data_IF_490945436733
#
_entry.id   IF_490945436733
#
_cell.length_a   1.000
_cell.length_b   1.000
_cell.length_c   1.000
_cell.angle_alpha   90.00
_cell.angle_beta   90.00
_cell.angle_gamma   90.00
#
_symmetry.space_group_name_H-M   'P 1'
#
loop_
_entity.id
_entity.type
_entity.pdbx_description
1 polymer ?
#
# COMPACT_ATOMS: atom_id res chain seq x y z
N UNK A 1 -30.11 -17.68 -9.39
CA UNK A 1 -29.94 -15.78 -9.12
C UNK A 1 -28.56 -15.79 -8.28
N UNK A 2 -27.87 -16.56 -7.88
CA UNK A 2 -26.80 -15.98 -7.49
C UNK A 2 -25.48 -16.44 -8.18
N UNK A 3 -25.54 -16.82 -8.75
CA UNK A 3 -24.40 -17.48 -10.00
C UNK A 3 -24.14 -16.20 -10.59
N UNK A 4 -24.99 -15.26 -10.78
CA UNK A 4 -24.76 -14.14 -12.22
C UNK A 4 -24.35 -12.89 -10.69
N UNK A 5 -24.33 -12.79 -10.04
CA UNK A 5 -23.79 -12.34 -9.04
C UNK A 5 -22.07 -12.50 -9.11
N UNK A 6 -21.98 -13.40 -8.46
CA UNK A 6 -20.61 -13.36 -8.49
C UNK A 6 -19.42 -13.49 -9.67
N UNK A 7 -20.54 -13.49 -10.99
CA UNK A 7 -19.16 -13.30 -12.01
C UNK A 7 -19.10 -11.66 -12.57
N UNK A 8 -20.63 -10.94 -11.78
CA UNK A 8 -19.91 -9.52 -11.80
C UNK A 8 -19.24 -9.08 -11.10
N UNK A 9 -18.79 -9.39 -9.67
CA UNK A 9 -17.75 -9.33 -8.67
C UNK A 9 -16.08 -8.87 -9.13
N UNK A 10 -16.09 -10.58 -9.93
CA UNK A 10 -14.65 -10.67 -10.84
C UNK A 10 -14.52 -9.82 -11.35
N UNK A 11 -15.54 -9.09 -12.41
CA UNK A 11 -14.98 -8.36 -13.65
C UNK A 11 -14.59 -7.13 -13.07
N UNK A 12 -15.54 -6.37 -11.84
CA UNK A 12 -14.98 -5.33 -11.54
C UNK A 12 -13.23 -5.24 -10.86
N UNK A 13 -13.13 -6.54 -10.61
CA UNK A 13 -11.25 -6.66 -9.80
C UNK A 13 -10.58 -6.46 -10.88
N UNK A 14 -10.96 -7.57 -11.37
CA UNK A 14 -9.97 -7.62 -13.54
C UNK A 14 -9.68 -6.12 -14.12
N UNK A 15 -10.70 -5.11 -13.95
CA UNK A 15 -10.31 -3.92 -14.33
C UNK A 15 -9.52 -3.27 -14.07
N UNK A 16 -9.22 -3.29 -12.48
CA UNK A 16 -8.28 -2.55 -11.60
C UNK A 16 -7.14 -2.73 -11.90
N UNK A 17 -6.66 -4.29 -12.33
CA UNK A 17 -5.28 -4.56 -12.58
C UNK A 17 -4.78 -4.06 -13.90
N UNK A 18 -5.74 -3.18 -14.92
CA UNK A 18 -5.50 -3.15 -16.48
C UNK A 18 -4.69 -1.99 -16.71
N UNK A 19 -4.83 -0.90 -15.43
CA UNK A 19 -4.51 0.44 -16.06
C UNK A 19 -2.58 0.62 -15.72
N UNK A 20 -1.98 -0.03 -15.71
CA UNK A 20 -0.60 -0.17 -14.50
C UNK A 20 0.64 -0.77 -15.56
N UNK A 21 0.62 -2.26 -16.42
CA UNK A 21 1.06 -2.67 -17.04
C UNK A 21 1.30 -2.80 -18.90
N UNK A 22 0.79 -1.60 -19.24
CA UNK A 22 0.90 -1.58 -20.69
C UNK A 22 1.17 -0.52 -21.03
N UNK A 23 2.35 -0.07 -21.30
CA UNK A 23 3.06 0.54 -22.67
C UNK A 23 4.30 -0.09 -23.19
N UNK A 24 4.05 -0.68 -24.22
CA UNK A 24 5.60 -0.87 -25.00
C UNK A 24 6.32 0.26 -25.59
N UNK A 25 7.71 -0.28 -25.49
CA UNK A 25 8.47 0.85 -25.75
C UNK A 25 8.00 0.73 -27.74
N UNK A 26 7.66 1.99 -27.90
CA UNK A 26 7.85 1.93 -29.81
C UNK A 26 8.54 3.74 -30.32
N UNK A 27 9.61 3.50 -30.34
CA UNK A 27 10.29 4.76 -30.27
C UNK A 27 9.64 6.09 -31.58
N UNK A 28 9.35 7.35 -30.95
CA UNK A 28 8.41 8.39 -31.59
C UNK A 28 9.30 9.51 -30.67
N UNK A 29 10.08 9.98 -31.81
CA UNK A 29 10.57 11.43 -31.30
C UNK A 29 9.78 12.47 -30.81
N UNK A 30 9.42 12.93 -30.04
CA UNK A 30 8.47 14.19 -29.26
C UNK A 30 9.21 15.69 -29.74
N UNK A 31 8.60 16.02 -30.63
CA UNK A 31 8.99 17.92 -30.85
C UNK A 31 7.88 18.58 -29.85
N UNK A 32 8.72 19.52 -28.97
CA UNK A 32 7.81 20.16 -28.60
C UNK A 32 7.61 21.39 -29.25
N UNK A 33 6.17 21.59 -28.49
CA UNK A 33 5.01 22.46 -29.57
C UNK A 33 5.21 23.80 -28.74
N UNK A 34 5.60 25.13 -29.63
CA UNK A 34 5.53 26.15 -28.67
C UNK A 34 3.94 26.62 -28.15
N UNK A 35 3.61 27.19 -26.74
CA UNK A 35 2.53 27.80 -26.82
C UNK A 35 3.02 28.80 -25.31
N UNK A 36 3.65 29.76 -25.92
CA UNK A 36 3.01 31.19 -25.04
C UNK A 36 1.83 31.62 -24.33
N UNK A 37 2.21 31.35 -22.93
CA UNK A 37 0.93 31.88 -22.26
C UNK A 37 1.24 32.64 -20.96
N UNK A 38 1.67 33.76 -20.39
CA UNK A 38 1.68 33.83 -19.42
C UNK A 38 0.58 34.20 -18.60
N UNK A 39 0.51 33.80 -17.16
CA UNK A 39 0.20 34.24 -15.69
C UNK A 39 1.29 34.73 -14.86
N UNK A 40 1.57 35.89 -14.38
CA UNK A 40 2.40 36.13 -13.25
C UNK A 40 1.99 36.16 -12.39
N UNK A 41 2.32 35.24 -11.53
CA UNK A 41 2.09 34.76 -10.04
C UNK A 41 3.02 34.87 -9.26
N UNK A 42 3.92 36.19 -8.69
CA UNK A 42 4.73 36.26 -7.88
C UNK A 42 4.38 35.23 -7.01
N UNK A 43 5.28 34.02 -6.89
CA UNK A 43 5.76 33.01 -5.92
C UNK A 43 6.85 33.85 -5.50
N UNK A 44 7.32 33.79 -3.78
CA UNK A 44 8.99 34.33 -3.60
C UNK A 44 9.76 32.80 -4.05
N UNK A 45 10.02 33.54 -5.33
CA UNK A 45 11.46 33.20 -5.66
C UNK A 45 12.38 32.31 -4.65
N UNK A 46 12.64 31.88 -3.42
CA UNK A 46 13.40 31.11 -3.08
C UNK A 46 14.26 30.43 -3.27
N UNK A 47 15.50 30.32 -4.53
CA UNK A 47 15.76 29.33 -4.96
C UNK A 47 15.55 27.71 -4.21
N UNK A 48 14.29 27.05 -4.59
CA UNK A 48 14.36 25.07 -4.35
C UNK A 48 15.67 25.01 -4.59
N UNK A 49 16.83 25.03 -2.80
CA UNK A 49 17.82 24.23 -2.41
C UNK A 49 16.75 22.72 -2.43
N UNK A 50 17.46 21.70 -3.69
CA UNK A 50 17.34 20.96 -4.62
C UNK A 50 17.97 19.36 -3.22
N UNK A 51 17.50 18.96 -1.91
CA UNK A 51 18.37 18.16 -1.21
C UNK A 51 19.50 17.95 -1.84
N UNK A 52 20.80 17.86 -1.19
CA UNK A 52 22.01 17.29 -1.51
C UNK A 52 22.35 15.24 -1.67
N UNK A 53 21.53 15.06 -0.81
CA UNK A 53 21.08 13.86 -1.06
C UNK A 53 19.64 13.25 -1.54
N UNK A 54 19.17 12.13 -2.26
CA UNK A 54 18.46 11.83 -2.99
C UNK A 54 17.64 11.02 -1.82
N UNK A 55 16.27 10.66 -1.59
CA UNK A 55 15.40 10.02 -1.20
C UNK A 55 15.81 8.62 -1.42
N UNK A 56 16.16 7.94 -0.74
CA UNK A 56 16.46 5.90 -0.67
C UNK A 56 15.10 5.44 -1.19
N UNK A 57 14.18 5.93 -0.56
CA UNK A 57 12.59 5.73 -0.61
C UNK A 57 11.90 5.55 -1.75
N UNK A 58 12.65 6.66 -2.63
CA UNK A 58 12.87 6.43 -4.50
C UNK A 58 12.63 5.35 -5.23
N UNK A 59 11.43 4.71 -5.87
CA UNK A 59 12.00 3.58 -6.56
C UNK A 59 13.35 3.66 -7.71
N UNK A 60 13.30 4.35 -7.94
CA UNK A 60 14.72 4.26 -8.78
C UNK A 60 16.11 4.54 -7.95
N UNK A 61 16.08 5.01 -6.80
CA UNK A 61 17.41 5.39 -6.07
C UNK A 61 17.41 4.15 -5.14
N UNK A 62 16.23 3.39 -4.85
CA UNK A 62 16.40 2.28 -3.71
C UNK A 62 16.85 0.62 -4.83
N UNK A 63 16.80 0.74 -6.19
CA UNK A 63 17.22 -0.28 -6.78
C UNK A 63 18.60 0.17 -7.60
N UNK A 64 18.55 1.94 -7.45
CA UNK A 64 20.39 2.25 -8.00
C UNK A 64 20.96 2.03 -6.82
N UNK A 65 20.76 1.73 -5.43
CA UNK A 65 21.81 1.37 -4.22
C UNK A 65 21.72 0.23 -4.12
N UNK A 66 20.35 -0.89 -4.73
CA UNK A 66 20.53 -2.27 -3.60
C UNK A 66 20.48 -3.06 -5.09
N UNK A 67 20.25 -2.83 -6.29
CA UNK A 67 19.51 -3.67 -7.34
C UNK A 67 20.46 -3.70 -8.58
N UNK A 68 21.63 -2.81 -8.06
CA UNK A 68 22.84 -2.61 -9.47
C UNK A 68 23.93 -3.64 -9.38
N UNK A 69 24.57 -4.07 -9.98
CA UNK A 69 25.69 -4.80 -10.25
C UNK A 69 26.51 -3.54 -9.51
N UNK A 70 27.83 -3.76 -8.62
CA UNK A 70 28.90 -3.14 -8.29
C UNK A 70 30.45 -3.55 -8.72
N UNK A 71 30.45 -4.99 -8.86
CA UNK A 71 31.74 -5.19 -8.96
C UNK A 71 31.72 -5.87 -10.69
N UNK A 72 32.53 -5.22 -11.06
CA UNK A 72 33.15 -6.27 -12.69
C UNK A 72 33.41 -7.52 -12.67
N UNK A 73 33.82 -8.05 -11.61
CA UNK A 73 34.28 -9.73 -11.28
C UNK A 73 32.83 -10.33 -10.93
N UNK A 74 31.72 -9.89 -10.50
CA UNK A 74 31.23 -10.11 -10.54
C UNK A 74 29.25 -9.71 -10.07
N UNK A 75 28.08 -10.80 -9.98
CA UNK A 75 26.98 -10.14 -9.94
C UNK A 75 26.62 -9.60 -8.36
N UNK A 76 27.27 -8.97 -7.79
CA UNK A 76 27.26 -8.50 -6.54
C UNK A 76 26.92 -7.44 -5.80
N UNK A 77 26.50 -7.06 -4.85
CA UNK A 77 26.17 -5.96 -4.11
C UNK A 77 26.21 -5.73 -3.12
N UNK A 78 27.34 -5.03 -2.28
CA UNK A 78 27.67 -5.05 -1.35
C UNK A 78 26.54 -4.26 -0.11
N UNK A 79 26.10 -3.18 -0.76
CA UNK A 79 25.06 -2.76 0.32
C UNK A 79 23.49 -3.39 0.70
N UNK A 80 23.63 -4.36 -0.50
CA UNK A 80 23.00 -5.31 -0.10
C UNK A 80 22.88 -6.38 0.85
N UNK A 81 23.57 -7.06 0.61
CA UNK A 81 24.66 -7.58 1.60
C UNK A 81 25.03 -7.38 2.91
N UNK A 82 25.08 -6.17 3.05
CA UNK A 82 25.05 -5.92 4.49
C UNK A 82 23.94 -4.93 5.22
N UNK A 83 23.02 -4.36 4.15
CA UNK A 83 21.20 -4.31 4.61
C UNK A 83 20.94 -5.53 4.83
N UNK A 84 20.96 -6.79 4.29
CA UNK A 84 20.57 -8.35 4.69
C UNK A 84 20.98 -8.93 5.97
N UNK A 85 22.43 -8.77 6.15
CA UNK A 85 23.23 -9.01 7.17
C UNK A 85 22.41 -8.44 8.17
N UNK A 86 22.48 -7.14 8.44
CA UNK A 86 22.54 -6.05 9.59
C UNK A 86 21.07 -6.00 9.81
N UNK A 87 20.01 -6.12 9.48
CA UNK A 87 18.34 -6.11 9.76
C UNK A 87 17.88 -7.59 9.72
N UNK A 88 18.57 -8.28 9.49
CA UNK A 88 17.77 -9.56 9.44
C UNK A 88 18.82 -10.26 10.32
N UNK A 89 19.77 -10.11 10.76
CA UNK A 89 20.33 -10.09 11.99
C UNK A 89 21.16 -11.74 11.65
N UNK A 90 21.88 -11.86 10.60
CA UNK A 90 22.67 -12.91 10.36
C UNK A 90 23.97 -13.00 10.53
N UNK A 91 24.30 -13.76 11.46
CA UNK A 91 25.48 -13.71 12.36
C UNK A 91 26.09 -15.12 12.22
N UNK A 92 27.06 -15.27 12.49
CA UNK A 92 28.06 -16.65 12.59
C UNK A 92 27.93 -17.34 11.51
N UNK A 93 27.01 -18.55 11.52
CA UNK A 93 27.09 -19.32 9.94
C UNK A 93 25.76 -18.87 9.76
N UNK A 94 24.77 -18.14 9.88
CA UNK A 94 23.63 -17.56 8.88
C UNK A 94 24.36 -16.10 8.41
N UNK A 95 25.42 -15.98 8.78
CA UNK A 95 25.92 -14.81 7.97
C UNK A 95 25.93 -14.35 6.41
N UNK A 96 26.11 -14.11 5.47
CA UNK A 96 25.89 -13.82 3.98
C UNK A 96 27.31 -13.10 4.20
N UNK A 97 28.30 -14.20 3.82
CA UNK A 97 29.80 -14.10 2.49
C UNK A 97 29.49 -12.97 1.46
N UNK A 98 28.96 -13.75 0.55
CA UNK A 98 28.32 -13.16 -0.86
C UNK A 98 27.16 -13.21 -1.12
N UNK A 99 26.61 -11.97 -1.95
CA UNK A 99 25.37 -12.21 -2.47
C UNK A 99 25.22 -11.99 -4.06
N UNK A 100 24.57 -12.36 -5.18
CA UNK A 100 24.44 -12.53 -6.57
C UNK A 100 23.13 -11.69 -6.60
N UNK A 101 22.82 -10.93 -6.97
CA UNK A 101 21.76 -10.36 -7.74
C UNK A 101 20.99 -11.33 -8.72
N UNK A 102 19.84 -11.22 -8.71
CA UNK A 102 18.68 -12.89 -9.44
C UNK A 102 18.12 -11.77 -9.90
N UNK A 103 17.44 -12.37 -11.21
CA UNK A 103 16.20 -12.06 -12.41
C UNK A 103 15.06 -11.69 -10.91
N UNK A 104 14.82 -10.09 -10.94
CA UNK A 104 13.51 -9.96 -10.27
C UNK A 104 11.94 -10.00 -10.66
N UNK A 105 11.96 -10.46 -11.87
CA UNK A 105 10.67 -11.01 -12.67
C UNK A 105 10.68 -12.54 -12.18
N UNK A 106 9.98 -12.48 -10.55
CA UNK A 106 9.12 -13.86 -10.38
C UNK A 106 7.82 -14.86 -11.11
N UNK A 107 8.34 -15.48 -11.97
CA UNK A 107 7.18 -16.74 -12.84
C UNK A 107 7.58 -17.90 -12.32
N UNK A 108 6.50 -18.30 -12.93
CA UNK A 108 6.76 -20.09 -13.26
C UNK A 108 7.54 -20.81 -14.26
N UNK A 109 7.52 -19.59 -15.25
CA UNK A 109 7.72 -19.97 -17.07
C UNK A 109 6.57 -20.35 -17.45
N UNK A 110 5.87 -20.10 -17.01
CA UNK A 110 4.43 -20.43 -17.90
C UNK A 110 4.19 -19.60 -18.45
N UNK A 111 3.62 -19.37 -19.64
CA UNK A 111 3.32 -17.98 -20.80
C UNK A 111 1.93 -17.44 -20.32
N UNK A 112 1.18 -18.02 -19.50
CA UNK A 112 -0.10 -17.35 -19.07
C UNK A 112 -0.01 -16.94 -17.77
N UNK A 113 1.14 -17.01 -16.77
CA UNK A 113 1.29 -16.57 -15.70
C UNK A 113 1.46 -14.94 -15.69
N UNK A 114 0.80 -14.25 -15.11
CA UNK A 114 1.19 -12.75 -14.70
C UNK A 114 2.40 -13.24 -13.27
N UNK A 115 3.75 -12.85 -13.74
CA UNK A 115 4.83 -13.25 -12.86
C UNK A 115 4.45 -11.30 -12.10
N UNK A 116 5.35 -11.80 -11.05
CA UNK A 116 5.55 -10.72 -10.32
C UNK A 116 6.58 -9.85 -10.38
N UNK A 117 7.06 -8.47 -10.57
CA UNK A 117 8.43 -8.02 -10.33
C UNK A 117 8.45 -7.10 -9.05
N UNK A 118 9.90 -7.78 -8.81
CA UNK A 118 10.74 -7.08 -6.83
C UNK A 118 11.02 -6.34 -7.51
N UNK A 119 11.61 -5.64 -5.82
CA UNK A 119 12.99 -4.53 -6.53
C UNK A 119 13.97 -4.83 -6.42
N UNK A 120 14.68 -5.69 -5.79
CA UNK A 120 15.54 -6.64 -5.62
C UNK A 120 15.25 -8.39 -5.18
N UNK A 121 15.96 -8.82 -6.22
CA UNK A 121 15.90 -10.49 -5.89
C UNK A 121 17.53 -10.80 -5.76
N UNK A 122 18.07 -11.70 -5.22
CA UNK A 122 19.33 -12.20 -5.07
C UNK A 122 19.58 -13.35 -3.80
N UNK A 123 20.60 -13.93 -4.38
CA UNK A 123 20.88 -15.46 -3.67
C UNK A 123 22.16 -15.24 -3.20
N UNK A 124 22.21 -15.59 -2.22
CA UNK A 124 23.78 -16.11 -1.24
C UNK A 124 24.70 -17.41 -1.46
N UNK A 125 25.87 -17.26 -0.96
CA UNK A 125 26.33 -18.46 -1.03
C UNK A 125 26.24 -19.38 -0.17
N UNK A 126 25.10 -19.53 0.21
CA UNK A 126 24.27 -20.91 0.67
C UNK A 126 23.69 -21.00 -0.07
N UNK A 127 23.35 -20.70 -1.41
CA UNK A 127 22.11 -20.64 -2.14
C UNK A 127 20.53 -20.40 -1.40
N UNK A 128 20.46 -19.54 -0.30
CA UNK A 128 19.11 -19.03 0.12
C UNK A 128 18.64 -17.53 -0.84
N UNK A 129 17.61 -17.56 -0.88
CA UNK A 129 16.96 -16.68 -1.80
C UNK A 129 16.56 -15.57 -0.73
N UNK A 130 16.69 -14.23 -1.13
CA UNK A 130 16.68 -12.75 -0.69
C UNK A 130 15.41 -12.27 -1.86
N UNK A 131 14.35 -11.64 -1.24
CA UNK A 131 13.71 -10.92 -1.61
C UNK A 131 13.27 -9.61 -1.49
N UNK A 132 13.53 -8.30 -1.53
CA UNK A 132 13.86 -6.60 -0.71
C UNK A 132 12.99 -5.90 -1.21
N UNK A 133 12.14 -5.98 -0.61
CA UNK A 133 11.04 -4.67 -1.33
C UNK A 133 11.01 -3.31 -0.15
N UNK A 134 10.56 -2.48 -1.47
CA UNK A 134 10.63 -0.56 -0.99
C UNK A 134 8.91 -0.19 -0.78
N UNK A 135 8.28 -0.25 -0.06
CA UNK A 135 6.98 -0.23 -0.24
C UNK A 135 6.51 1.27 0.76
N UNK A 136 6.49 2.07 -0.43
CA UNK A 136 6.42 3.77 -0.09
C UNK A 136 4.62 3.96 0.67
N UNK A 137 3.55 3.33 -0.06
CA UNK A 137 2.21 3.53 0.32
C UNK A 137 1.70 2.33 0.66
N UNK A 138 1.14 2.56 1.61
CA UNK A 138 -0.57 1.31 1.78
C UNK A 138 -1.22 1.34 0.98
N UNK A 139 -1.27 -0.12 0.18
CA UNK A 139 -2.43 0.08 -0.79
C UNK A 139 -2.81 -1.24 -0.62
N UNK A 140 -4.62 -1.65 -0.31
CA UNK A 140 -5.35 -2.85 -0.40
C UNK A 140 -4.50 -3.83 -1.20
N UNK A 141 -4.01 -5.22 -0.17
CA UNK A 141 -3.54 -6.32 -1.25
C UNK A 141 -1.98 -6.44 -0.97
N UNK A 142 -0.94 -5.66 -0.07
CA UNK A 142 -0.01 -5.41 0.10
C UNK A 142 0.34 -6.81 1.01
N UNK A 143 0.03 -7.41 2.02
CA UNK A 143 -0.18 -8.51 2.46
C UNK A 143 0.27 -9.54 1.93
N UNK A 144 -0.70 -9.55 1.16
CA UNK A 144 -0.97 -10.79 -0.12
C UNK A 144 0.34 -10.89 -1.09
N UNK A 145 0.36 -9.56 -1.34
CA UNK A 145 1.39 -9.21 -2.22
C UNK A 145 3.06 -9.79 -2.04
N UNK A 146 3.00 -9.90 -0.53
CA UNK A 146 4.37 -10.31 -0.14
C UNK A 146 4.57 -11.45 -0.01
N UNK A 147 3.52 -12.28 0.30
CA UNK A 147 3.22 -13.48 0.69
C UNK A 147 2.93 -14.20 -0.46
N UNK A 148 2.47 -13.61 -1.69
CA UNK A 148 2.51 -14.23 -2.77
C UNK A 148 3.72 -14.20 -3.37
N UNK A 149 4.58 -13.44 -3.40
CA UNK A 149 5.98 -13.17 -3.49
C UNK A 149 6.69 -14.33 -3.60
N UNK A 150 6.70 -14.51 -1.87
CA UNK A 150 7.81 -15.90 -1.35
C UNK A 150 7.03 -17.12 -1.72
N UNK A 151 5.71 -17.36 -2.14
CA UNK A 151 5.52 -18.34 -2.31
C UNK A 151 5.16 -18.68 -3.75
N UNK A 152 5.14 -17.74 -4.56
CA UNK A 152 5.80 -17.77 -6.24
C UNK A 152 7.25 -17.79 -6.10
N UNK A 153 8.14 -17.58 -5.40
CA UNK A 153 9.76 -17.75 -5.63
C UNK A 153 9.93 -19.47 -5.07
N UNK A 154 9.58 -19.85 -3.98
CA UNK A 154 9.41 -21.35 -3.34
C UNK A 154 9.14 -21.78 -4.20
N UNK A 155 7.86 -21.86 -4.99
CA UNK A 155 7.02 -22.51 -5.72
C UNK A 155 7.53 -22.45 -7.29
N UNK A 156 8.31 -21.53 -7.71
CA UNK A 156 8.94 -22.05 -9.27
C UNK A 156 10.34 -22.73 -8.67
N UNK A 157 10.65 -22.93 -7.87
CA UNK A 157 11.96 -23.82 -7.64
C UNK A 157 11.54 -25.76 -7.88
N UNK A 158 10.25 -26.57 -7.95
CA UNK A 158 10.06 -27.28 -8.09
C UNK A 158 9.93 -27.44 -9.66
N UNK A 159 11.21 -28.12 -10.36
CA UNK A 159 11.11 -28.95 -11.91
C UNK A 159 10.59 -30.20 -11.72
N UNK A 160 10.25 -30.06 -12.77
CA UNK A 160 9.65 -31.99 -13.40
C UNK A 160 11.12 -32.95 -13.14
N UNK A 161 11.22 -33.94 -12.38
CA UNK A 161 11.78 -34.67 -12.28
C UNK A 161 13.28 -34.67 -11.59
N UNK A 162 13.46 -33.54 -10.82
CA UNK A 162 14.48 -33.41 -9.91
C UNK A 162 14.09 -32.95 -8.43
N UNK A 163 14.73 -34.07 -7.26
CA UNK A 163 15.15 -34.32 -6.33
C UNK A 163 14.23 -33.36 -5.24
N UNK A 164 13.39 -33.26 -4.63
CA UNK A 164 12.86 -32.68 -3.79
C UNK A 164 13.45 -32.09 -2.28
N UNK A 165 14.57 -33.12 -2.06
CA UNK A 165 15.61 -31.91 -1.24
C UNK A 165 16.31 -31.09 -1.43
N UNK A 166 16.48 -30.43 -2.50
CA UNK A 166 17.53 -29.04 -2.79
C UNK A 166 16.59 -28.01 -3.02
N UNK A 167 15.35 -27.78 -2.27
CA UNK A 167 14.70 -26.22 -2.07
C UNK A 167 15.57 -25.26 -1.19
N UNK A 168 15.67 -24.17 -2.08
CA UNK A 168 16.31 -23.11 -1.20
C UNK A 168 15.23 -22.61 -0.52
N UNK A 169 15.59 -21.55 0.92
CA UNK A 169 14.41 -21.12 1.35
C UNK A 169 14.96 -19.88 1.28
N UNK A 170 13.47 -19.12 1.44
CA UNK A 170 13.17 -17.45 0.54
C UNK A 170 13.07 -16.63 1.96
N UNK A 171 13.95 -15.83 2.03
CA UNK A 171 13.65 -14.77 3.23
C UNK A 171 13.57 -13.39 2.33
N UNK A 172 12.14 -12.60 2.57
CA UNK A 172 11.61 -11.33 2.12
C UNK A 172 11.75 -10.27 3.24
N UNK A 173 12.89 -9.27 2.87
CA UNK A 173 12.71 -8.06 3.31
C UNK A 173 11.69 -7.39 3.31
N UNK A 174 10.57 -6.26 3.65
CA UNK A 174 9.91 -5.58 3.36
C UNK A 174 10.32 -3.99 3.95
N UNK A 175 10.43 -3.25 3.43
CA UNK A 175 11.24 -1.77 4.09
C UNK A 175 9.43 -0.81 3.65
N UNK A 176 8.28 -0.50 4.22
CA UNK A 176 7.43 0.63 4.28
C UNK A 176 7.75 1.67 5.08
N UNK A 177 6.84 2.97 3.99
CA UNK A 177 7.45 4.48 5.13
C UNK A 177 6.45 4.89 5.53
N UNK A 178 5.17 3.80 5.82
CA UNK A 178 4.23 3.57 6.54
C UNK A 178 3.83 2.49 7.50
N UNK A 179 2.63 2.69 8.69
CA UNK A 179 2.36 1.77 9.69
C UNK A 179 1.58 0.61 9.04
N UNK A 180 2.31 -0.31 8.65
CA UNK A 180 1.67 -1.52 8.20
C UNK A 180 0.55 -2.44 9.29
N UNK A 181 1.49 -2.23 10.62
CA UNK A 181 0.53 -3.11 11.88
C UNK A 181 0.16 -1.80 12.87
N UNK A 182 -1.20 -2.04 12.50
CA UNK A 182 -1.80 -0.41 13.47
C UNK A 182 -3.29 -1.14 14.15
N UNK A 183 -4.33 -0.23 14.91
CA UNK A 183 -4.77 -1.16 15.44
C UNK A 183 -4.38 -1.95 17.27
N UNK A 184 -5.21 -3.14 16.85
CA UNK A 184 -4.53 -4.15 18.07
C UNK A 184 -3.10 -4.54 17.75
N UNK A 185 -2.42 -4.66 16.62
CA UNK A 185 -0.95 -4.72 16.24
C UNK A 185 -0.41 -3.66 16.20
N UNK A 186 -0.43 -2.54 17.02
CA UNK A 186 0.28 -1.35 17.12
C UNK A 186 1.61 -1.89 18.37
N UNK A 187 1.62 -2.73 18.72
CA UNK A 187 2.70 -3.09 19.52
C UNK A 187 3.48 -3.96 18.94
N UNK A 188 3.64 -4.26 17.75
CA UNK A 188 4.49 -4.51 16.81
C UNK A 188 5.69 -3.68 16.36
N UNK A 189 6.62 -4.23 16.53
CA UNK A 189 8.36 -3.49 16.85
C UNK A 189 8.34 -2.69 15.22
N UNK A 190 9.15 -1.63 15.18
CA UNK A 190 9.50 -1.44 13.83
C UNK A 190 10.33 -2.36 12.89
N UNK A 191 10.79 -3.25 13.09
CA UNK A 191 11.23 -4.27 12.69
C UNK A 191 10.23 -5.42 13.15
N UNK A 192 10.17 -6.31 12.81
CA UNK A 192 9.33 -7.62 13.05
C UNK A 192 9.82 -8.82 12.31
N UNK A 193 9.48 -9.91 12.54
CA UNK A 193 9.70 -10.88 12.10
C UNK A 193 8.89 -12.17 12.03
N UNK A 194 8.55 -12.73 10.46
CA UNK A 194 7.05 -13.68 10.69
C UNK A 194 7.87 -14.79 10.08
N UNK A 195 6.79 -16.02 10.51
CA UNK A 195 7.74 -17.45 10.11
C UNK A 195 5.97 -18.18 10.62
N UNK A 196 6.18 -19.17 9.77
CA UNK A 196 5.18 -20.31 9.95
C UNK A 196 5.78 -21.27 11.24
N UNK A 197 4.79 -21.25 12.34
CA UNK A 197 5.01 -22.01 13.01
C UNK A 197 3.73 -22.83 13.69
N UNK A 198 4.07 -24.27 14.22
CA UNK A 198 2.67 -24.91 14.64
C UNK A 198 1.70 -24.31 15.97
N UNK A 199 0.71 -24.47 15.98
CA UNK A 199 -0.39 -23.46 16.73
C UNK A 199 0.09 -23.90 17.86
N UNK A 200 -0.06 -25.47 18.26
CA UNK A 200 0.01 -25.72 19.96
C UNK A 200 1.83 -25.09 20.52
N UNK A 201 2.63 -25.35 20.11
CA UNK A 201 4.11 -25.02 20.76
C UNK A 201 4.50 -24.46 19.88
N UNK A 202 4.24 -23.23 18.65
CA UNK A 202 4.90 -22.31 18.25
C UNK A 202 6.31 -22.88 17.92
N UNK A 203 6.49 -23.79 17.76
CA UNK A 203 7.81 -24.41 17.08
C UNK A 203 7.59 -24.25 15.92
N UNK A 204 8.70 -23.88 15.24
CA UNK A 204 9.14 -23.66 13.68
C UNK A 204 9.44 -24.93 13.14
N UNK A 205 8.85 -25.29 12.76
CA UNK A 205 9.18 -26.97 11.83
C UNK A 205 9.58 -26.32 10.45
N UNK A 206 8.86 -25.95 9.59
CA UNK A 206 8.32 -25.36 8.33
C UNK A 206 9.68 -23.77 8.31
N UNK A 207 10.74 -24.05 7.90
CA UNK A 207 11.87 -23.09 7.94
C UNK A 207 11.95 -22.27 6.74
N UNK A 208 11.13 -23.13 5.51
CA UNK A 208 11.49 -22.76 3.59
C UNK A 208 11.45 -21.42 3.73
N UNK A 209 10.54 -20.31 4.30
CA UNK A 209 9.88 -19.22 3.97
C UNK A 209 9.62 -18.11 5.40
N UNK A 210 10.57 -17.31 5.12
CA UNK A 210 10.19 -15.99 6.66
C UNK A 210 9.95 -14.78 5.79
N UNK A 211 9.54 -13.87 6.98
CA UNK A 211 9.21 -12.58 6.31
C UNK A 211 9.71 -11.52 7.17
N UNK A 212 10.46 -10.96 7.41
CA UNK A 212 10.74 -9.44 7.84
C UNK A 212 10.40 -7.78 7.16
N UNK A 213 9.59 -7.04 8.26
CA UNK A 213 9.04 -6.60 7.84
C UNK A 213 9.68 -4.78 9.23
N UNK A 214 10.40 -4.02 8.29
CA UNK A 214 10.77 -2.83 8.98
C UNK A 214 10.03 -1.47 8.26
N UNK A 215 8.79 -1.32 9.18
CA UNK A 215 8.65 -0.24 9.17
C UNK A 215 8.50 1.22 9.47
N UNK A 216 9.26 2.17 8.74
CA UNK A 216 10.15 3.47 9.14
C UNK A 216 9.14 4.47 9.86
N UNK A 217 7.73 4.10 9.40
CA UNK A 217 7.09 5.45 10.17
C UNK A 217 7.15 4.99 11.71
N UNK A 218 7.72 3.85 12.18
CA UNK A 218 7.83 3.47 13.42
C UNK A 218 9.17 3.67 14.42
N UNK A 219 9.98 4.39 13.22
CA UNK A 219 11.61 4.24 13.58
C UNK A 219 11.70 5.56 14.55
N UNK A 220 11.70 5.85 15.67
CA UNK A 220 12.04 7.47 15.93
C UNK A 220 13.43 7.76 16.49
N UNK A 221 14.28 6.72 16.48
CA UNK A 221 15.80 6.85 17.20
C UNK A 221 16.32 8.36 16.65
N UNK A 222 17.29 8.54 17.56
CA UNK A 222 18.11 10.57 17.19
C UNK A 222 19.10 9.72 16.52
N UNK A 223 19.85 10.56 15.96
CA UNK A 223 21.46 10.15 15.33
C UNK A 223 22.31 9.85 16.37
N UNK A 224 21.91 10.79 17.97
CA UNK A 224 22.72 9.79 18.98
C UNK A 224 22.90 8.59 19.46
N UNK A 225 21.19 7.82 18.95
CA UNK A 225 21.26 6.63 19.52
C UNK A 225 21.63 5.72 18.56
N UNK A 226 22.32 6.21 17.46
CA UNK A 226 22.53 5.20 16.16
C UNK A 226 23.91 4.64 16.21
N UNK A 227 23.59 3.55 16.98
CA UNK A 227 24.83 2.46 17.59
C UNK A 227 24.75 1.44 16.61
N UNK A 228 24.19 0.75 15.94
CA UNK A 228 24.59 -0.25 15.32
C UNK A 228 24.43 -0.13 13.43
N UNK A 229 24.46 -1.38 12.55
CA UNK A 229 24.56 -0.97 11.16
C UNK A 229 23.41 -1.04 10.70
N UNK A 230 22.53 -2.21 11.30
CA UNK A 230 21.06 -1.90 10.91
C UNK A 230 20.30 -0.54 11.35
N UNK A 231 20.88 0.47 12.36
CA UNK A 231 20.62 1.26 12.73
C UNK A 231 20.74 2.38 11.73
N UNK A 232 22.07 2.72 11.23
CA UNK A 232 22.31 3.22 10.12
C UNK A 232 22.13 3.17 9.11
N UNK A 233 21.44 2.16 8.61
CA UNK A 233 20.47 1.59 7.64
C UNK A 233 19.20 2.19 7.34
N UNK A 234 18.96 2.01 9.10
CA UNK A 234 17.41 2.50 8.47
C UNK A 234 17.31 3.61 9.23
N UNK A 235 17.99 4.48 9.28
CA UNK A 235 18.00 5.76 10.17
C UNK A 235 18.41 6.70 8.49
N UNK A 236 19.34 5.85 7.59
CA UNK A 236 19.46 6.45 6.04
C UNK A 236 18.90 6.67 5.41
N UNK A 237 17.85 5.21 5.04
CA UNK A 237 16.74 5.03 4.69
C UNK A 237 15.42 6.29 4.70
N UNK A 238 15.34 6.40 6.17
CA UNK A 238 13.99 7.28 6.82
C UNK A 238 14.39 8.87 6.52
N UNK A 239 15.77 9.25 6.71
CA UNK A 239 15.87 10.28 6.85
C UNK A 239 17.38 11.14 5.86
N UNK A 240 17.63 10.48 4.89
CA UNK A 240 18.98 10.75 3.96
C UNK A 240 18.97 12.20 3.70
N UNK A 241 17.75 12.84 2.71
CA UNK A 241 16.77 13.98 2.46
C UNK A 241 17.30 15.25 3.35
N UNK A 242 17.25 15.12 4.44
CA UNK A 242 17.16 16.54 6.03
C UNK A 242 18.70 15.66 6.57
N UNK A 243 19.77 14.86 6.37
CA UNK A 243 20.45 14.99 7.17
C UNK A 243 21.16 15.86 6.99
N UNK A 244 21.62 16.61 8.31
CA UNK A 244 22.60 17.75 8.73
C UNK A 244 23.75 17.20 8.83
N UNK A 245 25.59 18.04 8.37
CA UNK A 245 26.81 17.49 8.51
C UNK A 245 27.01 17.04 9.54
N UNK A 246 26.32 17.34 10.87
CA UNK A 246 26.56 16.29 11.57
C UNK A 246 25.77 14.53 12.01
N UNK A 247 24.82 14.71 11.79
CA UNK A 247 24.66 13.29 11.16
C UNK A 247 24.99 12.73 9.79
N UNK A 248 24.99 13.24 9.09
CA UNK A 248 26.60 12.63 7.85
C UNK A 248 27.60 12.32 8.53
N UNK A 249 28.12 13.16 9.77
CA UNK A 249 29.37 12.47 10.17
C UNK A 249 29.62 11.35 11.07
N UNK A 250 28.82 11.31 11.45
CA UNK A 250 28.01 10.22 12.48
C UNK A 250 27.42 9.03 11.77
N UNK A 251 26.85 8.61 10.61
CA UNK A 251 26.51 7.49 9.77
C UNK A 251 27.77 6.77 8.95
N UNK A 252 28.43 7.98 8.17
CA UNK A 252 29.69 7.63 7.42
C UNK A 252 30.70 7.40 8.05
N UNK A 253 31.30 7.43 9.50
CA UNK A 253 32.36 6.17 10.12
C UNK A 253 32.02 4.87 9.61
N UNK A 254 31.14 4.75 9.42
CA UNK A 254 30.66 3.46 8.38
C UNK A 254 31.32 3.64 7.06
N UNK A 255 32.41 2.32 6.67
CA UNK A 255 32.48 2.29 5.23
C UNK A 255 31.25 2.01 4.10
N UNK A 256 30.69 1.22 4.58
CA UNK A 256 29.46 1.10 3.43
C UNK A 256 28.55 2.19 3.29
N UNK A 257 28.19 2.64 4.40
CA UNK A 257 27.27 3.46 4.71
C UNK A 257 27.78 5.19 4.08
N UNK A 258 28.95 5.30 4.06
CA UNK A 258 29.65 6.18 3.47
C UNK A 258 29.26 5.95 2.06
N UNK A 259 29.70 4.94 1.53
CA UNK A 259 29.81 4.99 -0.03
C UNK A 259 28.57 4.98 -0.51
N UNK A 260 27.19 3.84 0.50
CA UNK A 260 25.76 4.62 0.12
C UNK A 260 25.56 6.35 -0.03
N UNK A 261 25.73 6.86 1.04
CA UNK A 261 25.88 8.34 1.18
C UNK A 261 26.55 8.64 -0.43
N UNK A 262 27.66 8.70 -0.33
CA UNK A 262 27.83 9.02 -1.78
C UNK A 262 27.27 8.46 -3.14
N UNK A 263 26.60 7.19 -3.53
CA UNK A 263 25.56 7.04 -4.09
C UNK A 263 24.42 7.89 -4.46
N UNK A 264 24.09 8.34 -3.03
CA UNK A 264 22.36 9.34 -3.11
C UNK A 264 22.91 10.71 -3.36
N UNK A 265 24.24 10.85 -3.76
CA UNK A 265 24.65 12.19 -3.62
C UNK A 265 24.40 12.90 -5.16
N UNK A 266 23.41 13.12 -4.99
CA UNK A 266 22.93 13.92 -6.37
C UNK A 266 23.68 14.80 -6.89
N UNK A 267 25.03 15.57 -6.37
CA UNK A 267 26.05 16.36 -7.30
C UNK A 267 26.81 15.48 -7.79
N UNK A 268 26.94 14.28 -7.45
CA UNK A 268 28.09 13.07 -8.22
C UNK A 268 27.00 12.14 -9.56
N UNK A 269 25.62 12.39 -9.72
CA UNK A 269 25.03 12.37 -10.36
C UNK A 269 25.35 12.29 -11.72
N UNK A 270 25.15 11.74 -13.00
CA UNK A 270 24.77 11.92 -14.62
C UNK A 270 23.27 12.78 -14.78
N UNK A 271 23.72 13.62 -15.83
CA UNK A 271 22.41 14.13 -16.21
C UNK A 271 21.07 13.34 -16.11
N UNK A 272 21.15 11.72 -16.81
CA UNK A 272 20.35 10.19 -16.89
C UNK A 272 19.77 10.23 -15.57
N UNK A 273 20.84 10.06 -14.81
CA UNK A 273 20.47 9.46 -13.38
C UNK A 273 19.56 10.73 -12.92
N UNK A 274 19.87 11.91 -12.71
CA UNK A 274 18.88 12.87 -12.47
C UNK A 274 17.54 12.83 -12.99
N UNK A 275 17.38 12.60 -14.05
CA UNK A 275 16.51 12.26 -14.91
C UNK A 275 15.43 11.31 -14.46
N UNK A 276 16.42 10.00 -14.43
CA UNK A 276 15.58 8.87 -13.74
C UNK A 276 15.10 8.84 -12.64
N UNK A 277 15.56 10.30 -11.76
CA UNK A 277 15.40 9.98 -10.25
C UNK A 277 14.13 10.96 -10.60
N UNK A 278 13.90 12.02 -11.33
CA UNK A 278 12.57 12.91 -11.10
C UNK A 278 11.95 12.14 -11.90
N UNK A 279 12.29 11.40 -12.51
CA UNK A 279 10.82 10.54 -13.42
C UNK A 279 10.37 9.88 -12.18
N UNK A 280 10.70 8.80 -11.69
CA UNK A 280 10.35 8.46 -10.32
C UNK A 280 9.75 8.99 -9.19
N UNK A 281 10.03 10.11 -8.64
CA UNK A 281 9.15 11.06 -8.30
C UNK A 281 8.12 11.58 -8.45
N UNK A 282 7.72 12.11 -10.06
CA UNK A 282 7.23 12.65 -10.57
C UNK A 282 6.02 11.22 -10.80
N UNK A 283 6.07 10.61 -11.00
CA UNK A 283 5.36 9.11 -11.40
C UNK A 283 4.45 9.00 -10.00
N UNK A 284 5.36 8.78 -8.79
CA UNK A 284 4.76 8.72 -7.38
C UNK A 284 4.07 9.95 -7.05
N UNK A 285 4.31 11.29 -7.46
CA UNK A 285 3.51 12.61 -6.74
C UNK A 285 1.88 11.94 -8.19
N UNK A 286 2.06 11.63 -9.04
CA UNK A 286 0.68 11.38 -10.36
C UNK A 286 0.29 10.56 -9.57
N UNK A 287 0.57 9.36 -8.93
CA UNK A 287 -0.18 7.66 -8.32
C UNK A 287 -0.39 8.62 -7.16
N UNK A 288 0.09 9.27 -6.18
CA UNK A 288 -0.46 10.17 -5.29
C UNK A 288 -1.49 10.93 -5.49
N UNK A 289 -1.64 11.67 -5.99
CA UNK A 289 -2.37 12.85 -6.72
C UNK A 289 -3.85 12.39 -6.90
N UNK A 290 -3.61 10.77 -7.47
CA UNK A 290 -4.75 9.78 -8.21
C UNK A 290 -5.56 9.10 -7.31
N UNK A 291 -4.53 8.70 -6.41
CA UNK A 291 -4.88 8.24 -5.11
C UNK A 291 -5.97 8.89 -4.02
N UNK A 292 -5.29 9.90 -3.67
CA UNK A 292 -5.85 11.15 -2.89
C UNK A 292 -7.24 11.67 -3.30
N UNK A 293 -7.32 12.05 -4.87
CA UNK A 293 -8.45 12.15 -5.35
C UNK A 293 -9.36 10.58 -5.50
N UNK A 294 -9.81 9.57 -5.64
CA UNK A 294 -10.34 8.55 -5.39
C UNK A 294 -10.77 7.91 -3.73
N UNK A 295 -9.58 8.06 -2.91
CA UNK A 295 -9.95 8.59 -1.50
C UNK A 295 -11.33 9.18 -1.14
N UNK A 296 -10.95 10.50 -1.79
CA UNK A 296 -11.90 11.62 -1.30
C UNK A 296 -12.87 11.57 -1.83
N UNK A 297 -13.46 11.37 -3.00
CA UNK A 297 -14.34 11.11 -3.71
C UNK A 297 -15.18 9.81 -3.03
N UNK A 298 -14.15 8.78 -2.86
CA UNK A 298 -15.18 7.95 -1.67
C UNK A 298 -15.78 7.77 -0.66
N UNK A 299 -14.99 8.82 0.28
CA UNK A 299 -15.14 9.34 1.57
C UNK A 299 -16.65 10.16 1.20
N UNK A 300 -16.74 10.90 0.37
CA UNK A 300 -17.48 12.01 -0.08
C UNK A 300 -18.92 10.86 -0.40
N UNK A 301 -18.88 10.19 -1.24
CA UNK A 301 -20.08 8.88 -1.30
C UNK A 301 -20.81 8.55 -0.15
N UNK A 302 -18.92 7.90 0.60
CA UNK A 302 -19.79 7.39 1.68
C UNK A 302 -20.69 8.53 2.72
N UNK A 303 -20.56 9.71 3.03
CA UNK A 303 -21.03 10.17 3.89
C UNK A 303 -22.41 10.72 3.08
N UNK A 304 -22.44 11.03 1.58
CA UNK A 304 -23.50 11.54 0.92
C UNK A 304 -24.40 9.91 1.25
N UNK A 305 -24.23 8.62 1.29
CA UNK A 305 -25.21 7.23 1.43
C UNK A 305 -25.61 7.51 3.06
N UNK A 306 -24.89 7.87 3.58
CA UNK A 306 -24.75 7.96 5.06
C UNK A 306 -26.23 8.62 5.53
N UNK A 307 -26.12 9.82 4.75
CA UNK A 307 -27.09 11.10 5.16
C UNK A 307 -28.34 10.47 4.24
N UNK A 308 -28.45 9.66 2.99
CA UNK A 308 -29.34 9.64 2.36
C UNK A 308 -30.05 8.63 3.19
N UNK A 309 -29.39 7.45 4.19
CA UNK A 309 -29.96 6.50 4.66
C UNK A 309 -30.77 6.74 6.11
N UNK A 310 -30.11 8.37 6.59
CA UNK A 310 -30.30 8.42 7.78
C UNK A 310 -31.74 8.83 7.48
N UNK A 311 -31.78 9.81 6.52
CA UNK A 311 -33.09 10.36 6.02
C UNK A 311 -33.83 9.94 5.88
N UNK A 312 -33.81 8.26 5.09
CA UNK A 312 -34.76 7.45 4.82
C UNK A 312 -35.09 6.33 6.39
N UNK A 313 -34.34 6.29 7.12
CA UNK A 313 -34.65 5.70 8.80
C UNK A 313 -35.76 7.03 9.40
N UNK A 314 -35.18 8.38 9.47
CA UNK A 314 -36.15 9.04 10.10
C UNK A 314 -37.52 9.43 9.46
N UNK A 315 -37.57 9.25 7.91
CA UNK A 315 -38.91 9.03 7.45
C UNK A 315 -39.30 7.91 7.47
N UNK A 316 -39.27 6.80 7.77
CA UNK A 316 -39.62 5.56 7.98
C UNK A 316 -40.15 5.62 9.25
N UNK A 317 -39.47 6.31 10.53
CA UNK A 317 -39.63 6.31 11.71
C UNK A 317 -41.11 7.49 12.09
N UNK A 318 -41.07 8.36 11.24
CA UNK A 318 -42.05 9.54 11.52
C UNK A 318 -43.09 8.53 10.72
N UNK A 319 -43.05 8.24 9.47
CA UNK A 319 -44.31 7.32 8.99
C UNK A 319 -45.12 6.19 9.94
N UNK A 320 -44.23 5.70 10.62
CA UNK A 320 -44.53 3.95 11.96
C UNK A 320 -45.55 5.25 12.94
N UNK A 321 -45.30 6.70 12.96
CA UNK A 321 -45.31 7.41 14.50
C UNK A 321 -46.81 7.93 13.46
N UNK A 322 -46.49 8.15 12.71
CA UNK A 322 -48.26 8.85 11.55
C UNK A 322 -48.99 7.54 11.49
N UNK A 323 -48.68 6.60 11.43
CA UNK A 323 -49.58 5.06 10.84
C UNK A 323 -50.55 5.13 12.59
N UNK A 324 -49.62 4.76 13.60
CA UNK A 324 -49.74 4.23 15.37
C UNK A 324 -50.72 5.78 15.32
N UNK A 325 -50.90 7.03 15.17
CA UNK A 325 -51.77 7.99 15.59
C UNK A 325 -53.05 7.96 14.74
N UNK A 326 -52.91 7.08 13.24
CA UNK A 326 -53.83 7.36 12.68
C UNK A 326 -54.86 5.52 13.44
N UNK A 327 -53.84 4.52 13.70
CA UNK A 327 -54.69 3.54 14.00
C UNK A 327 -55.20 3.63 15.43
N UNK A 328 -54.85 4.90 16.21
CA UNK A 328 -55.60 4.86 17.72
C UNK A 328 -56.78 6.03 17.15
N UNK A 329 -56.86 7.01 16.25
CA UNK A 329 -58.01 7.34 16.04
C UNK A 329 -58.98 6.91 15.33
N UNK A 330 -58.87 5.73 14.72
CA UNK A 330 -59.88 5.00 13.85
C UNK A 330 -60.08 4.10 15.22
N UNK A 331 -59.65 3.66 16.22
CA UNK A 331 -60.01 2.78 17.27
C UNK A 331 -61.26 3.51 18.17
N UNK A 332 -60.60 5.06 18.10
CA UNK A 332 -61.43 5.94 19.21
C UNK A 332 -63.07 5.80 18.07
N UNK A 333 -63.13 5.36 16.93
CA UNK A 333 -64.41 5.91 16.12
C UNK A 333 -64.33 7.18 15.58
N UNK A 334 -63.51 7.58 15.20
CA UNK A 334 -63.24 9.17 14.63
C UNK A 334 -63.06 8.99 12.85
N UNK A 335 -64.06 9.46 12.26
CA UNK A 335 -64.28 9.55 10.56
C UNK A 335 -62.80 9.55 10.25
N UNK A 336 -62.41 9.32 8.97
CA UNK A 336 -61.73 9.43 8.03
C UNK A 336 -61.24 10.80 7.96
N UNK A 337 -62.34 11.37 7.25
CA UNK A 337 -62.14 13.23 7.30
C UNK A 337 -61.45 14.31 8.35
N UNK A 338 -61.90 13.35 9.61
CA UNK A 338 -61.81 14.17 11.52
C UNK A 338 -60.06 13.53 11.27
N UNK A 339 -59.89 12.45 10.96
CA UNK A 339 -58.57 11.48 11.13
C UNK A 339 -57.19 12.92 10.32
N UNK A 340 -58.08 12.66 8.94
CA UNK A 340 -56.82 13.44 7.75
C UNK A 340 -56.60 15.03 8.88
N UNK A 341 -57.46 15.83 9.24
CA UNK A 341 -57.36 17.06 9.71
C UNK A 341 -56.66 16.96 10.94
N UNK A 342 -56.73 15.84 11.92
CA UNK A 342 -55.50 15.46 12.58
C UNK A 342 -54.21 15.48 12.72
N UNK A 343 -54.36 14.51 11.47
CA UNK A 343 -52.92 14.56 11.25
C UNK A 343 -52.09 15.41 10.65
N UNK A 344 -52.90 15.96 9.79
CA UNK A 344 -51.93 17.28 9.09
C UNK A 344 -52.18 18.97 9.97
N UNK A 345 -53.13 18.78 11.25
CA UNK A 345 -52.46 19.61 12.43
C UNK A 345 -51.33 19.24 13.14
N UNK A 346 -51.33 17.92 13.19
CA UNK A 346 -49.93 17.21 14.16
C UNK A 346 -49.06 17.23 13.51
N UNK A 347 -48.62 17.07 12.30
CA UNK A 347 -47.34 16.86 11.17
C UNK A 347 -47.99 18.18 9.71
N UNK A 348 -47.07 19.06 9.76
CA UNK A 348 -47.40 19.77 8.67
C UNK A 348 -46.43 19.85 7.72
N UNK A 349 -45.89 19.01 7.37
CA UNK A 349 -44.53 18.44 6.49
C UNK A 349 -45.10 17.36 5.70
N UNK A 350 -46.92 17.25 6.60
CA UNK A 350 -47.65 16.04 5.37
C UNK A 350 -48.38 16.40 3.79
N UNK A 351 -48.01 15.83 2.81
CA UNK A 351 -49.14 16.00 1.77
C UNK A 351 -50.29 15.23 1.93
N UNK A 352 -51.35 15.88 1.66
CA UNK A 352 -52.80 15.40 1.76
C UNK A 352 -53.20 13.89 1.46
N UNK A 353 -52.53 13.91 0.36
CA UNK A 353 -52.83 12.45 -1.00
C UNK A 353 -52.33 11.35 0.22
N UNK A 354 -50.89 12.13 0.61
CA UNK A 354 -50.29 10.71 1.31
C UNK A 354 -50.79 10.22 3.12
N UNK A 355 -51.62 10.92 3.56
CA UNK A 355 -52.46 10.74 4.78
C UNK A 355 -53.37 10.32 4.20
N UNK A 356 -54.28 10.54 3.28
CA UNK A 356 -55.13 9.67 2.84
C UNK A 356 -54.89 8.32 2.21
N UNK A 357 -54.01 7.95 1.82
CA UNK A 357 -53.04 6.39 1.49
C UNK A 357 -52.83 5.89 2.74
N UNK A 358 -52.11 6.32 3.80
CA UNK A 358 -52.16 5.88 5.00
C UNK A 358 -53.14 5.61 5.56
N UNK A 359 -54.37 6.22 5.59
CA UNK A 359 -55.51 5.84 6.39
C UNK A 359 -56.29 4.94 5.66
N UNK A 360 -56.13 4.45 4.68
CA UNK A 360 -56.78 3.85 3.53
C UNK A 360 -56.03 2.37 3.81
N UNK A 361 -54.41 2.24 3.54
CA UNK A 361 -53.83 1.08 4.24
C UNK A 361 -54.22 0.55 5.63
N UNK A 362 -54.72 1.03 6.78
CA UNK A 362 -54.53 0.68 7.59
C UNK A 362 -56.08 0.51 8.25
N UNK A 363 -57.21 0.90 7.05
CA UNK A 363 -58.52 0.59 7.36
C UNK A 363 -58.74 -1.21 6.59
N UNK A 364 -57.67 -1.38 5.28
CA UNK A 364 -57.85 -2.39 4.83
C UNK A 364 -57.29 -3.24 5.40
N UNK A 365 -55.84 -3.06 6.43
CA UNK A 365 -55.13 -3.86 6.84
C UNK A 365 -56.21 -4.43 8.16
N UNK A 366 -57.59 -3.70 8.76
CA UNK A 366 -57.90 -4.46 9.91
C UNK A 366 -59.25 -4.81 9.18
N UNK A 367 -59.90 -4.35 7.81
CA UNK A 367 -60.89 -5.27 7.17
C UNK A 367 -60.76 -6.90 7.01
N UNK A 368 -58.74 -7.03 6.44
CA UNK A 368 -58.27 -8.64 6.48
C UNK A 368 -58.01 -9.25 7.48
N UNK A 369 -58.32 -8.67 8.72
CA UNK A 369 -58.27 -9.71 10.03
C UNK A 369 -59.46 -9.72 11.09
#
# INVERSE_FOLDING_TARGET
MIKKKLMLLTAAVCTIVQSCSSYKNENGMYKPSRQSGGSNTTSNNAPHVRPKYADPTNDWCFKHIFGEVLSEEGNQNDFTRDLLNSVLELQNDEKIVEIRLDNNYLSTGRKEDRGFITDVHCIDNKKRKFIVEMQVKDHTGWEERIQGYVARDYGSQFEKGENYENISPIRLLAITKFKMFKDENEDIPYISHHKITEETTNKCVFNGMKWTIVELAKFNKRVDEINTQKDRWIFLLKNAKMLSEEEKKKLTDDVIIKSACERIDRTTWSHEDKIYYDRAEDRRKVENGSFDKVSKESEERGLKRGREEERKEVKQRDNRRKKRRIEKEIAKGSAPDTIKKIILSDYSDCDETDIENMINEVIEQRTNQ
#
